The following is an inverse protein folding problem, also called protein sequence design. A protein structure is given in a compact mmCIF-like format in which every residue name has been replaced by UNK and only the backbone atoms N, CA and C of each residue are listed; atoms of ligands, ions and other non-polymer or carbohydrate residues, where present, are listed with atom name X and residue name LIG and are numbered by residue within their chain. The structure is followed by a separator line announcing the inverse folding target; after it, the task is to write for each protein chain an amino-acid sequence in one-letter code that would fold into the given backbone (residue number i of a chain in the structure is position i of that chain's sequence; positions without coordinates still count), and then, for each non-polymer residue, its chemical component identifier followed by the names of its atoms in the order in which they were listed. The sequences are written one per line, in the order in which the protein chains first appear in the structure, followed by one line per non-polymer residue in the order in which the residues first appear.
data_IF_270911643185
#
_entry.id   IF_270911643185
#
_cell.length_a   1.000
_cell.length_b   1.000
_cell.length_c   1.000
_cell.angle_alpha   90.00
_cell.angle_beta   90.00
_cell.angle_gamma   90.00
#
_symmetry.space_group_name_H-M   'P 1'
#
loop_
_entity.id
_entity.type
_entity.pdbx_description
1 polymer ?
#
# COMPACT_ATOMS: atom_id res chain seq x y z
N UNK A 1 0.77 -28.93 10.14
CA UNK A 1 0.98 -27.38 9.64
C UNK A 1 2.40 -27.28 9.22
N UNK A 2 1.90 -26.30 7.53
CA UNK A 2 2.88 -25.85 6.17
C UNK A 2 4.09 -25.34 7.64
N UNK A 3 5.22 -25.59 7.05
CA UNK A 3 6.72 -24.61 8.07
C UNK A 3 7.00 -23.55 6.80
N UNK A 4 6.78 -21.98 7.62
CA UNK A 4 7.12 -21.20 6.88
C UNK A 4 8.11 -20.78 6.94
N UNK A 5 9.08 -20.59 5.74
CA UNK A 5 10.35 -20.62 5.45
C UNK A 5 10.35 -18.88 5.20
N UNK A 6 11.89 -18.36 5.56
CA UNK A 6 11.75 -16.56 5.49
C UNK A 6 12.19 -16.25 3.93
N UNK A 7 12.36 -17.79 3.01
CA UNK A 7 12.28 -16.99 1.63
C UNK A 7 10.87 -16.88 1.13
N UNK A 8 10.22 -17.50 2.04
CA UNK A 8 8.62 -17.44 1.42
C UNK A 8 8.29 -15.70 1.95
N UNK A 9 8.20 -15.55 3.36
CA UNK A 9 8.02 -13.85 3.71
C UNK A 9 8.55 -13.15 2.82
N UNK A 10 9.78 -13.25 2.64
CA UNK A 10 10.62 -12.44 1.85
C UNK A 10 9.81 -12.39 0.49
N UNK A 11 9.34 -12.95 0.13
CA UNK A 11 8.99 -13.27 -1.27
C UNK A 11 7.19 -12.41 -1.51
N UNK A 12 6.95 -12.81 -0.21
CA UNK A 12 5.09 -11.81 0.10
C UNK A 12 5.46 -10.68 0.28
N UNK A 13 6.37 -10.11 0.64
CA UNK A 13 6.69 -9.07 1.16
C UNK A 13 6.87 -8.03 -0.11
N UNK A 14 8.19 -8.54 -0.83
CA UNK A 14 8.20 -8.06 -2.21
C UNK A 14 7.09 -7.98 -3.18
N UNK A 15 6.14 -8.69 -3.18
CA UNK A 15 5.08 -8.90 -3.97
C UNK A 15 3.70 -7.84 -3.57
N UNK A 16 3.87 -7.89 -2.12
CA UNK A 16 2.67 -6.78 -1.46
C UNK A 16 2.94 -5.85 -0.81
N UNK A 17 4.25 -5.48 -0.42
CA UNK A 17 4.58 -4.69 0.14
C UNK A 17 3.84 -4.59 1.83
N UNK A 18 3.18 -5.40 2.54
CA UNK A 18 3.51 -5.36 3.91
C UNK A 18 4.19 -5.73 4.93
N UNK A 19 4.42 -5.65 5.95
CA UNK A 19 4.92 -6.16 6.95
C UNK A 19 5.64 -7.67 7.57
N UNK A 20 6.53 -7.85 7.95
CA UNK A 20 7.16 -8.77 8.22
C UNK A 20 5.78 -10.10 8.97
N UNK A 21 5.42 -9.16 9.64
CA UNK A 21 4.51 -9.98 11.14
C UNK A 21 3.44 -10.63 10.14
N UNK A 22 2.76 -8.74 9.11
CA UNK A 22 1.55 -9.58 8.85
C UNK A 22 1.85 -10.74 7.49
N UNK A 23 2.87 -10.72 6.78
CA UNK A 23 3.24 -11.54 6.03
C UNK A 23 3.15 -13.04 6.64
N UNK A 24 3.90 -13.23 7.78
CA UNK A 24 4.19 -14.46 8.48
C UNK A 24 2.67 -15.10 9.08
N UNK A 25 2.02 -14.01 9.46
CA UNK A 25 0.60 -14.10 9.75
C UNK A 25 -0.43 -14.74 8.26
N UNK A 26 -0.25 -14.25 7.10
CA UNK A 26 -1.01 -14.28 6.23
C UNK A 26 -0.26 -16.08 5.92
N UNK A 27 0.78 -16.34 5.68
CA UNK A 27 1.25 -17.37 5.06
C UNK A 27 1.22 -18.53 6.19
N UNK A 28 0.96 -18.38 7.68
CA UNK A 28 0.70 -19.16 8.49
C UNK A 28 -1.35 -19.96 8.29
N UNK A 29 -1.67 -18.52 8.25
CA UNK A 29 -3.29 -18.54 7.77
C UNK A 29 -3.60 -19.45 6.60
N UNK A 30 -2.72 -19.31 5.68
CA UNK A 30 -3.31 -19.90 4.21
C UNK A 30 -2.08 -20.88 3.89
N UNK A 31 -1.65 -21.43 4.46
CA UNK A 31 -0.70 -23.03 4.67
C UNK A 31 0.61 -22.44 3.65
N UNK A 32 1.03 -21.67 3.65
CA UNK A 32 2.26 -21.56 2.89
C UNK A 32 1.99 -21.24 1.59
N UNK A 33 0.43 -21.04 1.23
CA UNK A 33 0.30 -20.26 -0.09
C UNK A 33 0.25 -19.12 -0.47
N UNK A 34 1.48 -18.58 -1.38
CA UNK A 34 1.58 -17.29 -1.72
C UNK A 34 0.25 -16.34 -2.04
N UNK A 35 -0.41 -17.18 -3.51
CA UNK A 35 -1.85 -16.25 -4.02
C UNK A 35 -2.58 -16.20 -2.62
N UNK A 36 -2.82 -16.98 -1.94
CA UNK A 36 -4.23 -16.86 -0.78
C UNK A 36 -3.45 -16.17 0.33
N UNK A 37 -2.48 -16.06 0.29
CA UNK A 37 -1.71 -14.76 1.71
C UNK A 37 -1.62 -13.65 0.83
N UNK A 38 -1.32 -13.67 -0.54
CA UNK A 38 -1.98 -12.07 -1.13
C UNK A 38 -3.20 -11.50 -0.90
N UNK A 39 -3.79 -12.20 -1.03
CA UNK A 39 -5.61 -11.81 -1.42
C UNK A 39 -5.90 -12.05 0.11
N UNK A 40 -5.11 -12.98 1.63
CA UNK A 40 -5.70 -12.36 2.63
C UNK A 40 -5.07 -11.21 3.35
N UNK A 41 -4.21 -10.70 2.91
CA UNK A 41 -3.42 -9.17 2.57
C UNK A 41 -4.44 -7.84 2.51
N UNK A 42 -4.60 -8.47 1.53
CA UNK A 42 -5.52 -7.23 0.49
C UNK A 42 -6.93 -7.34 1.09
N UNK A 43 -7.36 -8.33 1.73
CA UNK A 43 -8.52 -8.16 2.80
C UNK A 43 -8.64 -7.77 3.67
N UNK A 44 -7.97 -8.02 4.73
CA UNK A 44 -7.17 -7.43 6.01
C UNK A 44 -6.97 -5.43 6.02
N UNK A 45 -6.29 -5.16 4.53
CA UNK A 45 -5.70 -3.72 4.34
C UNK A 45 -7.58 -3.01 4.40
N UNK A 46 -8.27 -3.87 3.40
CA UNK A 46 -9.72 -3.34 2.98
C UNK A 46 -10.36 -2.74 4.11
N UNK A 47 -10.08 -4.31 5.37
CA UNK A 47 -10.95 -3.57 6.39
C UNK A 47 -10.12 -2.56 7.38
N UNK A 48 -9.19 -3.08 7.66
CA UNK A 48 -8.20 -1.54 7.96
C UNK A 48 -8.36 -0.20 7.51
N UNK A 49 -8.74 -0.29 6.11
CA UNK A 49 -8.77 1.28 5.42
C UNK A 49 -10.65 1.54 6.30
N UNK A 50 -11.58 0.11 6.27
CA UNK A 50 -13.01 0.87 6.27
C UNK A 50 -12.88 1.37 8.00
N UNK A 51 -12.25 0.63 9.02
CA UNK A 51 -12.37 1.22 10.23
C UNK A 51 -11.85 2.69 10.03
N UNK A 52 -10.95 2.90 9.65
CA UNK A 52 -10.25 4.62 9.47
C UNK A 52 -10.69 5.61 8.47
N UNK A 53 -11.78 4.78 7.86
CA UNK A 53 -12.38 5.69 6.87
C UNK A 53 -12.85 6.92 7.62
N UNK A 54 -13.86 7.29 8.59
CA UNK A 54 -13.66 8.31 9.65
C UNK A 54 -12.72 9.21 9.85
N UNK A 55 -11.49 9.06 10.01
CA UNK A 55 -10.61 10.15 10.37
C UNK A 55 -10.28 11.03 9.71
N UNK A 56 -9.81 12.23 10.07
CA UNK A 56 -9.40 13.35 9.48
C UNK A 56 -8.05 13.33 8.80
N UNK A 57 -8.22 14.39 7.43
CA UNK A 57 -6.95 14.12 6.42
C UNK A 57 -6.39 15.61 6.13
N UNK A 58 -5.82 16.04 7.42
CA UNK A 58 -5.84 17.27 7.17
C UNK A 58 -4.78 17.74 6.39
N UNK A 59 -3.40 16.47 6.34
CA UNK A 59 -1.98 16.55 5.82
C UNK A 59 -1.84 16.02 4.53
N UNK A 60 -0.87 16.19 3.70
CA UNK A 60 -1.10 15.72 2.15
C UNK A 60 0.09 16.35 1.63
N UNK A 61 -0.47 16.11 -0.03
CA UNK A 61 0.50 16.54 -0.94
C UNK A 61 -0.56 16.75 -2.24
N UNK A 62 0.51 17.69 -2.75
CA UNK A 62 -0.21 17.90 -4.08
C UNK A 62 0.49 17.88 -5.86
N UNK A 63 0.73 16.61 -6.59
CA UNK A 63 1.32 16.37 -7.54
C UNK A 63 0.53 16.93 -9.01
N UNK A 64 1.48 17.09 -9.66
CA UNK A 64 1.32 17.02 -11.40
C UNK A 64 1.54 16.41 -11.85
N UNK A 65 0.86 16.21 -13.03
CA UNK A 65 1.45 15.41 -14.14
C UNK A 65 1.09 16.05 -15.43
N UNK A 66 1.92 16.33 -16.44
CA UNK A 66 2.03 17.07 -17.61
C UNK A 66 2.25 15.52 -18.78
N UNK A 67 1.39 15.40 -19.51
CA UNK A 67 1.10 14.29 -20.56
C UNK A 67 2.22 14.49 -21.76
N UNK A 68 3.35 13.82 -22.60
CA UNK A 68 4.04 14.30 -23.79
C UNK A 68 3.16 14.28 -24.47
N UNK A 69 3.75 15.39 -24.86
CA UNK A 69 2.81 16.74 -25.98
C UNK A 69 2.02 18.12 -25.17
N UNK A 70 2.28 17.96 -24.02
CA UNK A 70 1.60 19.22 -23.19
C UNK A 70 0.00 19.44 -23.79
N UNK A 71 -0.60 18.41 -24.24
CA UNK A 71 -2.06 18.55 -24.48
C UNK A 71 -3.16 18.30 -22.58
N UNK A 72 -2.28 17.49 -22.46
CA UNK A 72 -3.40 17.13 -20.53
C UNK A 72 -2.18 17.16 -20.05
N UNK A 73 -3.03 18.13 -19.01
CA UNK A 73 -2.24 17.93 -17.37
C UNK A 73 -3.27 17.96 -16.14
N UNK A 74 -2.91 17.31 -14.74
CA UNK A 74 -3.13 16.77 -14.16
C UNK A 74 -2.85 17.68 -12.39
N UNK A 75 -3.88 17.91 -11.86
CA UNK A 75 -3.20 18.43 -10.73
C UNK A 75 -3.97 17.54 -9.31
N UNK A 76 -3.38 16.75 -8.76
CA UNK A 76 -4.00 16.28 -8.07
C UNK A 76 -3.49 16.54 -6.52
N UNK A 77 -4.49 16.62 -5.55
CA UNK A 77 -4.15 16.82 -4.27
C UNK A 77 -4.50 14.77 -3.60
N UNK A 78 -3.69 14.68 -2.56
CA UNK A 78 -3.75 13.02 -1.94
C UNK A 78 -3.90 13.63 -0.36
N UNK A 79 -5.04 13.34 0.71
CA UNK A 79 -4.88 13.64 1.37
C UNK A 79 -4.23 12.60 2.66
N UNK A 80 -3.49 12.74 3.51
CA UNK A 80 -3.39 11.49 4.87
C UNK A 80 -3.67 12.13 6.23
N UNK A 81 -3.38 11.32 6.91
CA UNK A 81 -3.72 11.54 8.56
C UNK A 81 -2.94 12.61 8.89
N UNK A 82 -1.35 12.40 8.45
CA UNK A 82 0.21 13.05 9.39
C UNK A 82 0.73 13.51 8.30
N UNK A 83 1.70 14.44 8.86
CA UNK A 83 2.79 15.21 7.61
C UNK A 83 4.12 14.18 7.82
N UNK A 84 3.95 13.15 8.98
CA UNK A 84 5.09 11.77 8.59
C UNK A 84 4.92 11.73 7.48
N UNK A 85 3.64 10.88 7.12
CA UNK A 85 3.52 10.20 6.23
C UNK A 85 3.09 10.87 5.05
N UNK A 86 3.30 12.06 5.17
CA UNK A 86 3.10 13.08 3.56
C UNK A 86 4.82 13.27 3.52
N UNK A 87 5.57 13.10 4.26
CA UNK A 87 6.98 13.99 3.86
C UNK A 87 8.00 12.20 3.27
N UNK A 88 7.01 11.18 3.44
CA UNK A 88 7.58 9.96 3.07
C UNK A 88 7.69 9.78 1.29
N UNK A 89 8.74 8.75 0.85
CA UNK A 89 9.06 8.62 -0.48
C UNK A 89 8.02 8.43 -1.14
N UNK A 90 7.17 6.97 -0.58
CA UNK A 90 6.66 6.04 -0.88
C UNK A 90 5.41 6.42 -1.01
N UNK A 91 4.97 7.92 -0.32
CA UNK A 91 3.67 8.36 -0.14
C UNK A 91 3.54 9.69 -1.45
N UNK A 92 4.38 9.49 -1.62
CA UNK A 92 4.99 11.18 -2.78
C UNK A 92 4.81 10.41 -4.20
N UNK A 93 5.68 9.13 -4.15
CA UNK A 93 5.51 7.79 -5.40
C UNK A 93 4.62 7.68 -5.68
N UNK A 94 3.06 7.30 -4.48
CA UNK A 94 1.74 7.20 -4.30
C UNK A 94 1.32 8.11 -5.24
N UNK A 95 1.45 9.72 -4.61
CA UNK A 95 0.55 10.63 -5.44
C UNK A 95 0.66 10.95 -6.84
N UNK A 96 2.03 10.94 -7.09
CA UNK A 96 2.51 10.69 -7.91
C UNK A 96 1.93 10.17 -9.48
N UNK A 97 1.89 8.64 -8.99
CA UNK A 97 1.37 7.80 -9.42
C UNK A 97 -0.03 7.55 -10.10
N UNK A 98 -0.70 8.21 -9.24
CA UNK A 98 -2.44 8.38 -9.31
C UNK A 98 -2.36 9.59 -10.38
N UNK A 99 -1.44 10.70 -10.34
CA UNK A 99 -1.49 11.81 -10.92
C UNK A 99 -1.10 11.58 -12.48
N UNK A 100 -0.55 10.32 -12.95
CA UNK A 100 -0.45 9.65 -14.01
C UNK A 100 -1.05 8.93 -14.72
#
# INVERSE_FOLDING_TARGET
MATISANLVKELREKTGAGIMDCKQALAECEGDIDKASDFLRKKGLATAKKRAGRATSEGTVQSYIHMGGKIGVLVEVNCETDFVAKTDDFNEFARNIAM
#
